data_IF_287313780067
#
_entry.id   IF_287313780067
#
_cell.length_a   1.000
_cell.length_b   1.000
_cell.length_c   1.000
_cell.angle_alpha   90.00
_cell.angle_beta   90.00
_cell.angle_gamma   90.00
#
_symmetry.space_group_name_H-M   'P 1'
#
loop_
_entity.id
_entity.type
_entity.pdbx_description
1 polymer ?
#
# COMPACT_ATOMS: atom_id res chain seq x y z
N UNK A 1 7.31 6.04 -5.22
CA UNK A 1 5.67 5.45 -4.43
C UNK A 1 5.39 5.83 -3.31
N UNK A 2 4.45 5.69 -3.19
CA UNK A 2 4.25 5.41 -1.31
C UNK A 2 3.08 4.34 -1.64
N UNK A 3 3.66 2.63 -1.17
CA UNK A 3 2.77 1.41 -1.36
C UNK A 3 1.94 1.16 0.29
N UNK A 4 0.90 1.45 0.40
CA UNK A 4 0.19 0.74 1.77
C UNK A 4 -0.93 0.06 1.48
N UNK A 5 -0.54 -1.08 2.63
CA UNK A 5 -1.75 -2.03 3.13
C UNK A 5 -2.54 -1.62 4.12
N UNK A 6 -3.90 -1.80 3.39
CA UNK A 6 -4.67 -1.20 4.38
C UNK A 6 -6.14 -1.92 3.81
N UNK A 7 -7.09 -2.84 5.36
CA UNK A 7 -8.10 -3.27 5.48
C UNK A 7 -9.51 -2.05 4.96
N UNK A 8 -9.45 -1.28 5.61
CA UNK A 8 -10.50 0.10 5.82
C UNK A 8 -10.16 1.37 4.82
N UNK A 9 -8.64 1.29 4.44
CA UNK A 9 -8.35 2.28 3.69
C UNK A 9 -8.12 3.93 4.45
N UNK A 10 -8.56 3.58 6.04
CA UNK A 10 -7.69 4.67 6.94
C UNK A 10 -6.20 5.19 6.54
N UNK A 11 -5.24 4.49 6.30
CA UNK A 11 -4.00 5.04 6.28
C UNK A 11 -3.85 5.48 4.91
N UNK A 12 -4.62 4.97 3.64
CA UNK A 12 -4.45 5.66 2.42
C UNK A 12 -4.94 6.97 2.64
N UNK A 13 -6.11 6.94 2.76
CA UNK A 13 -7.28 8.38 3.14
C UNK A 13 -5.77 9.65 4.00
N UNK A 14 -5.35 8.88 5.02
CA UNK A 14 -4.34 9.94 5.87
C UNK A 14 -3.26 10.68 5.12
N UNK A 15 -2.32 9.30 4.18
CA UNK A 15 -1.49 9.90 3.41
C UNK A 15 -2.02 10.79 1.87
N UNK A 16 -3.09 10.35 1.96
CA UNK A 16 -3.64 11.10 0.47
C UNK A 16 -4.41 12.67 1.21
N UNK A 17 -4.42 13.00 2.03
CA UNK A 17 -4.84 14.18 2.95
C UNK A 17 -3.66 15.14 2.96
N UNK A 18 -2.51 14.89 3.21
CA UNK A 18 -1.21 15.38 3.13
C UNK A 18 -1.20 16.23 1.26
N UNK A 19 -1.45 15.69 0.43
CA UNK A 19 -1.61 15.64 -0.95
C UNK A 19 0.17 15.22 -1.27
N UNK A 20 1.08 14.29 -0.89
CA UNK A 20 2.03 14.37 -1.61
C UNK A 20 2.58 13.95 -2.60
N UNK A 21 3.52 14.85 -3.34
CA UNK A 21 3.80 14.74 -4.75
C UNK A 21 4.34 13.34 -5.37
N UNK A 22 3.93 12.28 -4.65
CA UNK A 22 4.17 10.99 -5.04
C UNK A 22 2.42 9.89 -5.49
N UNK A 23 2.41 9.35 -6.06
CA UNK A 23 1.52 7.78 -5.97
C UNK A 23 1.50 7.69 -4.97
N UNK A 24 -0.04 6.97 -4.51
CA UNK A 24 -0.19 5.84 -3.42
C UNK A 24 -0.72 5.15 -3.84
N UNK A 25 -0.25 4.02 -3.88
CA UNK A 25 -0.53 2.76 -4.10
C UNK A 25 -1.42 2.24 -3.13
N UNK A 26 -2.41 1.93 -2.75
CA UNK A 26 -3.39 1.39 -2.20
C UNK A 26 -3.68 -0.09 -2.00
N UNK A 27 -3.41 -0.76 -1.62
CA UNK A 27 -3.73 -2.36 -1.80
C UNK A 27 -4.01 -2.94 -0.41
N UNK A 28 -5.25 -3.01 -0.90
CA UNK A 28 -6.81 -3.78 0.15
C UNK A 28 -6.91 -5.42 -0.56
N UNK A 29 -7.82 -5.58 0.72
CA UNK A 29 -8.30 -7.10 0.75
C UNK A 29 -10.20 -6.72 0.50
N UNK A 30 -10.38 -5.63 -0.02
CA UNK A 30 -12.16 -5.49 0.24
C UNK A 30 -12.52 -4.56 -0.83
N UNK A 31 -13.26 -5.11 -1.76
CA UNK A 31 -13.64 -4.63 -3.20
C UNK A 31 -14.43 -3.27 -2.41
N UNK A 32 -15.36 -2.60 -1.51
CA UNK A 32 -15.64 -2.11 -1.34
C UNK A 32 -14.86 -0.71 -0.81
N UNK A 33 -13.89 -1.06 0.26
CA UNK A 33 -12.67 -0.31 0.44
C UNK A 33 -11.77 -0.09 -0.84
N UNK A 34 -11.63 -0.73 -1.85
CA UNK A 34 -11.14 -0.14 -2.84
C UNK A 34 -11.69 0.88 -4.21
N UNK A 35 -12.84 0.72 -4.05
CA UNK A 35 -14.00 1.03 -4.85
C UNK A 35 -13.79 2.50 -4.11
N UNK A 36 -14.29 2.64 -2.73
CA UNK A 36 -14.42 4.12 -2.29
C UNK A 36 -13.05 4.39 -2.25
N UNK A 37 -11.67 4.08 -2.36
CA UNK A 37 -10.63 4.66 -2.38
C UNK A 37 -10.22 5.57 -4.07
N UNK A 38 -10.67 4.91 -4.64
CA UNK A 38 -10.46 5.53 -5.60
C UNK A 38 -11.26 7.25 -5.84
N UNK A 39 -12.03 7.63 -5.06
CA UNK A 39 -12.22 9.30 -4.77
C UNK A 39 -11.14 10.05 -4.21
N UNK A 40 -10.37 9.35 -3.56
CA UNK A 40 -9.17 9.95 -2.39
C UNK A 40 -7.95 10.38 -3.61
N UNK A 41 -7.34 11.54 -3.15
CA UNK A 41 -6.24 12.46 -4.28
C UNK A 41 -5.16 11.57 -4.05
N UNK A 42 -4.42 11.28 -5.42
CA UNK A 42 -3.67 10.61 -5.76
C UNK A 42 -3.08 9.27 -5.10
N UNK A 43 -4.76 8.43 -5.31
CA UNK A 43 -4.77 7.06 -4.79
C UNK A 43 -5.09 6.59 -5.66
N UNK A 44 -3.97 5.41 -5.94
CA UNK A 44 -4.11 4.34 -6.93
C UNK A 44 -4.76 2.85 -5.62
N UNK A 45 -6.01 2.58 -6.09
CA UNK A 45 -6.49 1.41 -4.99
C UNK A 45 -6.03 0.21 -5.86
N UNK A 46 -5.72 -1.20 -5.46
CA UNK A 46 -5.98 -1.92 -5.75
C UNK A 46 -6.08 -3.15 -5.16
N UNK A 47 -7.19 -4.28 -5.53
CA UNK A 47 -7.38 -5.55 -4.55
C UNK A 47 -6.13 -6.24 -4.70
N UNK A 48 -5.76 -7.05 -3.20
CA UNK A 48 -4.75 -8.03 -3.55
C UNK A 48 -5.11 -9.02 -2.22
N UNK A 49 -4.63 -10.46 -2.39
CA UNK A 49 -4.92 -11.00 -1.19
C UNK A 49 -4.34 -10.62 0.02
N UNK A 50 -4.87 -11.04 1.22
CA UNK A 50 -4.17 -10.25 2.52
C UNK A 50 -2.94 -11.59 2.94
N UNK A 51 -1.70 -10.61 3.05
CA UNK A 51 -1.13 -11.04 3.43
C UNK A 51 -0.63 -12.11 4.84
N UNK A 52 -0.26 -13.61 4.24
CA UNK A 52 0.23 -14.18 5.18
C UNK A 52 1.41 -14.13 6.44
N UNK A 53 2.22 -12.99 6.33
CA UNK A 53 3.65 -12.63 6.91
C UNK A 53 3.85 -11.26 6.92
N UNK A 54 4.52 -10.82 7.51
CA UNK A 54 5.37 -9.35 7.45
C UNK A 54 6.34 -9.54 5.99
N UNK A 55 6.61 -10.36 5.43
CA UNK A 55 7.51 -10.68 4.31
C UNK A 55 6.94 -10.65 3.15
N UNK A 56 5.73 -11.77 3.27
CA UNK A 56 4.84 -11.87 2.21
C UNK A 56 4.56 -10.12 1.55
N UNK A 57 3.78 -9.54 3.47
CA UNK A 57 3.24 -7.98 2.60
C UNK A 57 4.30 -7.46 1.99
N UNK A 58 5.50 -7.08 2.12
CA UNK A 58 6.98 -6.54 1.32
C UNK A 58 6.66 -7.10 0.26
N UNK A 59 6.91 -8.39 -0.14
CA UNK A 59 6.79 -8.72 -1.78
C UNK A 59 5.45 -8.95 -1.95
N UNK A 60 4.50 -9.02 -1.92
CA UNK A 60 3.17 -8.26 -2.51
C UNK A 60 3.39 -7.03 -2.79
N UNK A 61 3.46 -5.71 -1.70
CA UNK A 61 3.67 -4.64 -2.02
C UNK A 61 4.64 -4.19 -3.59
N UNK A 62 5.78 -4.95 -3.37
CA UNK A 62 7.10 -4.83 -4.28
C UNK A 62 6.34 -5.57 -5.63
N UNK A 63 5.51 -6.55 -5.64
CA UNK A 63 5.16 -7.20 -7.10
C UNK A 63 4.38 -6.36 -7.35
N UNK A 64 2.69 -5.95 -6.75
CA UNK A 64 2.01 -5.13 -7.01
C UNK A 64 2.40 -3.85 -7.70
N UNK A 65 3.57 -3.08 -6.89
CA UNK A 65 3.73 -1.59 -7.69
C UNK A 65 4.64 -1.71 -9.09
N UNK A 66 5.20 -3.14 -9.22
CA UNK A 66 5.64 -3.29 -10.79
C UNK A 66 4.71 -3.98 -11.40
N UNK A 67 3.35 -4.60 -10.95
CA UNK A 67 2.23 -5.26 -11.81
C UNK A 67 1.44 -3.76 -12.42
N UNK A 68 1.45 -2.88 -11.76
CA UNK A 68 1.20 -1.28 -12.12
C UNK A 68 1.30 -1.10 -12.67
N UNK A 69 2.58 -1.35 -13.39
CA UNK A 69 3.48 -0.60 -14.12
C UNK A 69 3.43 1.29 -13.09
N UNK A 70 4.20 1.01 -12.49
CA UNK A 70 4.54 2.55 -10.78
C UNK A 70 5.81 2.78 -11.20
N UNK A 71 6.41 1.32 -10.54
CA UNK A 71 7.69 1.47 -10.60
C UNK A 71 8.73 0.25 -11.14
N UNK A 72 9.59 0.07 -11.67
CA UNK A 72 10.97 -0.80 -12.33
C UNK A 72 11.63 -1.10 -11.36
N UNK A 73 12.62 -2.50 -11.72
CA UNK A 73 13.85 -2.78 -10.47
C UNK A 73 15.14 -1.69 -10.32
N UNK A 74 15.00 -1.81 -9.91
CA UNK A 74 16.26 -0.50 -8.96
C UNK A 74 15.43 0.76 -8.51
N UNK A 75 14.08 0.70 -8.83
CA UNK A 75 13.42 2.24 -7.41
C UNK A 75 13.30 1.78 -6.22
N UNK A 76 13.38 3.00 -5.77
CA UNK A 76 12.77 2.88 -4.35
C UNK A 76 11.55 3.28 -3.79
N UNK A 77 10.77 2.48 -2.88
CA UNK A 77 9.51 2.58 -2.59
C UNK A 77 8.80 2.51 -1.24
N UNK A 78 8.39 3.33 -0.08
CA UNK A 78 7.92 3.23 1.20
C UNK A 78 6.73 2.76 0.72
N UNK A 79 7.19 1.90 1.87
CA UNK A 79 6.00 0.92 2.61
C UNK A 79 5.43 1.16 3.61
N UNK A 80 4.51 1.42 4.11
CA UNK A 80 3.42 1.70 5.28
C UNK A 80 2.16 0.85 5.25
N UNK A 81 2.34 0.26 6.48
CA UNK A 81 1.54 -0.90 7.52
C UNK A 81 2.01 -1.24 8.47
N UNK A 82 0.52 -1.86 9.25
CA UNK A 82 0.76 -2.05 10.70
C UNK A 82 0.75 -4.07 10.50
N UNK A 83 2.24 -3.47 11.54
CA UNK A 83 2.76 -5.32 11.73
C UNK A 83 1.97 -5.14 13.34
N UNK A 84 2.22 -6.93 13.49
CA UNK A 84 2.21 -7.98 13.09
C UNK A 84 0.69 -7.39 11.67
N UNK A 85 1.09 -8.23 10.73
CA UNK A 85 -0.01 -8.26 9.72
C UNK A 85 -1.30 -9.58 10.32
N UNK A 86 -2.19 -9.09 9.96
CA UNK A 86 -3.53 -9.94 9.95
C UNK A 86 -4.08 -9.74 11.78
N UNK A 87 -3.31 -8.93 12.38
CA UNK A 87 -4.06 -8.32 14.03
C UNK A 87 -4.69 -7.19 13.79
N UNK A 88 -5.46 -6.61 14.44
CA UNK A 88 -6.04 -5.20 14.40
C UNK A 88 -5.47 -4.62 15.26
N UNK A 89 -4.09 -3.94 14.51
CA UNK A 89 -2.77 -3.21 15.17
C UNK A 89 -3.20 -2.29 13.39
N UNK A 90 -2.84 -1.00 14.76
CA UNK A 90 -2.97 0.18 13.71
C UNK A 90 -1.55 0.59 12.83
N UNK A 91 -1.54 1.08 12.21
CA UNK A 91 -0.44 1.30 11.04
C UNK A 91 0.53 2.28 11.97
N UNK A 92 1.74 1.37 12.63
CA UNK A 92 2.61 1.95 13.21
C UNK A 92 4.21 1.60 12.37
N UNK A 93 4.43 1.25 10.97
CA UNK A 93 5.59 0.94 10.57
C UNK A 93 5.60 1.37 9.06
N UNK A 94 6.99 2.48 8.79
CA UNK A 94 7.32 2.60 7.38
C UNK A 94 8.61 2.04 7.01
N UNK A 95 8.91 1.53 5.87
CA UNK A 95 10.19 0.98 5.58
C UNK A 95 10.43 1.66 4.14
N UNK A 96 11.45 1.76 3.77
CA UNK A 96 11.82 1.85 2.16
C UNK A 96 12.66 0.67 1.76
N UNK A 97 12.18 0.11 0.74
CA UNK A 97 12.91 -0.72 0.17
C UNK A 97 13.17 -0.62 -1.45
N UNK A 98 14.19 -0.72 -2.50
CA UNK A 98 14.71 -0.99 -3.27
C UNK A 98 14.30 -1.83 -4.20
N UNK A 99 12.96 -1.81 -5.17
CA UNK A 99 12.41 -3.08 -5.85
C UNK A 99 13.56 -3.77 -6.44
N UNK A 100 13.20 -4.95 -6.97
CA UNK A 100 14.22 -5.71 -7.42
C UNK A 100 13.71 -7.10 -8.61
#
# INVERSE_FOLDING_TARGET
LVVTLTKTGHTARLISKYRPNADILALTFDELTERGLMLNWGVIPMLTDAPSSTDDMFEIAERKAVEAGLVESGDDIVIVAGVPVGEAVRTNTMRIRTVR
#
